data_IF_445149275928
#
_entry.id   IF_445149275928
#
_cell.length_a   1.000
_cell.length_b   1.000
_cell.length_c   1.000
_cell.angle_alpha   90.00
_cell.angle_beta   90.00
_cell.angle_gamma   90.00
#
_symmetry.space_group_name_H-M   'P 1'
#
loop_
_entity.id
_entity.type
_entity.pdbx_description
1 polymer ?
#
# COMPACT_ATOMS: atom_id res chain seq x y z
N UNK A 1 4.96 -11.26 -3.39
CA UNK A 1 4.65 -11.91 -4.57
C UNK A 1 4.36 -13.34 -4.13
N UNK A 2 4.24 -13.96 -5.19
CA UNK A 2 4.53 -15.52 -4.98
C UNK A 2 5.23 -16.18 -6.16
N UNK A 3 5.23 -17.64 -6.31
CA UNK A 3 6.47 -17.97 -6.98
C UNK A 3 7.26 -16.68 -8.53
N UNK A 4 6.24 -16.51 -8.62
CA UNK A 4 7.15 -15.81 -10.16
C UNK A 4 7.70 -14.36 -10.14
N UNK A 5 7.19 -14.08 -8.68
CA UNK A 5 8.20 -12.34 -8.02
C UNK A 5 9.59 -12.71 -8.53
N UNK A 6 10.10 -11.34 -9.03
CA UNK A 6 11.54 -11.00 -9.26
C UNK A 6 12.47 -10.23 -8.73
N UNK A 7 11.61 -9.03 -8.48
CA UNK A 7 12.26 -7.91 -7.85
C UNK A 7 10.88 -7.02 -7.86
N UNK A 8 10.88 -6.13 -6.86
CA UNK A 8 10.28 -4.82 -6.28
C UNK A 8 10.81 -3.53 -5.51
N UNK A 9 10.22 -2.67 -6.36
CA UNK A 9 10.51 -1.12 -5.85
C UNK A 9 9.37 0.14 -5.45
N UNK A 10 9.96 0.73 -4.92
CA UNK A 10 8.76 1.45 -4.16
C UNK A 10 9.45 2.76 -4.22
N UNK A 11 9.27 4.00 -5.27
CA UNK A 11 9.55 5.31 -5.22
C UNK A 11 8.98 6.25 -5.38
N UNK A 12 9.30 7.36 -4.18
CA UNK A 12 8.47 8.29 -3.92
C UNK A 12 8.74 9.84 -5.06
N UNK A 13 7.60 10.33 -5.18
CA UNK A 13 7.69 11.11 -6.07
C UNK A 13 7.31 12.56 -5.57
N UNK A 14 8.35 13.65 -4.98
CA UNK A 14 7.57 15.04 -3.84
C UNK A 14 6.64 15.73 -4.79
N UNK A 15 5.74 16.84 -4.09
CA UNK A 15 5.46 17.75 -4.45
C UNK A 15 6.28 19.11 -5.75
N UNK A 16 7.46 18.43 -5.79
CA UNK A 16 8.38 19.29 -6.66
C UNK A 16 8.84 18.16 -8.39
N UNK A 17 7.98 17.11 -7.83
CA UNK A 17 8.49 16.31 -9.05
C UNK A 17 9.96 15.39 -8.98
N UNK A 18 11.10 15.62 -7.82
CA UNK A 18 12.00 14.92 -7.17
C UNK A 18 11.34 13.40 -7.05
N UNK A 19 12.25 12.09 -7.28
CA UNK A 19 12.25 10.88 -6.95
C UNK A 19 12.93 10.71 -6.43
N UNK A 20 12.68 9.94 -5.72
CA UNK A 20 13.83 9.20 -4.50
C UNK A 20 13.44 7.70 -3.89
N UNK A 21 14.00 6.74 -4.31
CA UNK A 21 14.10 5.22 -4.07
C UNK A 21 13.72 4.73 -2.70
N UNK A 22 12.70 4.47 -2.52
CA UNK A 22 12.55 4.50 -1.09
C UNK A 22 12.55 2.97 -0.38
N UNK A 23 12.33 1.87 -1.32
CA UNK A 23 12.92 0.36 -1.49
C UNK A 23 13.08 -0.17 -2.73
N UNK A 24 14.30 -0.57 -2.80
CA UNK A 24 14.56 -1.78 -3.82
C UNK A 24 14.99 -3.06 -3.50
N UNK A 25 14.57 -4.00 -3.99
CA UNK A 25 14.89 -5.59 -4.10
C UNK A 25 14.75 -5.85 -5.33
N UNK A 26 16.52 -6.15 -5.70
CA UNK A 26 16.46 -6.27 -6.92
C UNK A 26 16.24 -7.93 -7.60
N UNK A 27 16.52 -8.57 -6.25
CA UNK A 27 16.94 -10.68 -6.24
C UNK A 27 15.46 -10.76 -5.11
N UNK A 28 14.23 -10.62 -5.34
CA UNK A 28 13.69 -11.09 -4.43
C UNK A 28 13.49 -12.66 -4.37
N UNK A 29 13.06 -12.80 -3.63
CA UNK A 29 12.68 -14.48 -2.90
C UNK A 29 11.44 -14.26 -2.48
N UNK A 30 10.52 -15.37 -2.74
CA UNK A 30 9.49 -16.07 -2.71
C UNK A 30 9.33 -16.16 -0.56
N UNK A 31 10.81 -16.88 -0.53
CA UNK A 31 10.56 -17.22 1.22
C UNK A 31 11.40 -16.29 2.09
N UNK A 32 11.35 -15.12 1.30
CA UNK A 32 12.31 -13.91 1.78
C UNK A 32 11.09 -12.56 2.03
N UNK A 33 9.97 -12.76 2.88
CA UNK A 33 9.13 -11.87 3.20
C UNK A 33 9.23 -11.46 4.63
N UNK A 34 10.21 -10.27 4.57
CA UNK A 34 10.73 -9.44 6.05
C UNK A 34 10.04 -7.70 5.97
N UNK A 35 9.93 -7.43 7.25
CA UNK A 35 9.44 -5.95 7.34
C UNK A 35 11.05 -5.06 7.05
N UNK A 36 10.81 -4.16 6.06
CA UNK A 36 12.03 -3.02 5.93
C UNK A 36 11.64 -2.03 7.10
N UNK A 37 12.28 -2.19 7.77
CA UNK A 37 11.87 -0.41 8.94
C UNK A 37 13.05 0.85 8.41
N UNK A 38 12.76 1.83 8.39
CA UNK A 38 13.85 2.95 8.58
C UNK A 38 14.31 3.24 9.47
N UNK A 39 15.42 3.41 10.02
CA UNK A 39 16.38 3.98 11.22
C UNK A 39 15.24 5.08 11.75
N UNK A 40 15.15 6.34 10.61
CA UNK A 40 14.66 7.22 11.18
C UNK A 40 13.68 7.53 10.02
N UNK A 41 12.42 7.61 10.25
CA UNK A 41 11.24 7.84 9.74
C UNK A 41 11.04 8.60 8.49
N UNK A 42 10.56 8.53 7.50
CA UNK A 42 10.50 9.39 6.61
C UNK A 42 9.38 10.60 6.81
N UNK A 43 9.94 11.19 6.87
CA UNK A 43 8.50 12.62 6.80
C UNK A 43 7.93 12.79 5.19
N UNK A 44 6.46 12.40 4.81
CA UNK A 44 5.90 12.59 3.69
C UNK A 44 5.32 13.41 3.45
N UNK A 45 5.96 15.17 2.57
CA UNK A 45 5.04 16.09 2.19
C UNK A 45 3.43 15.62 1.75
N UNK A 46 2.48 16.45 2.04
CA UNK A 46 1.14 16.15 1.25
C UNK A 46 1.28 16.80 -0.48
N UNK A 47 0.83 15.87 -0.95
CA UNK A 47 1.13 16.06 -2.41
C UNK A 47 1.94 15.03 -3.28
N UNK A 48 2.87 13.94 -2.39
CA UNK A 48 3.88 13.17 -3.05
C UNK A 48 2.70 12.22 -3.53
N UNK A 49 3.27 11.42 -4.62
CA UNK A 49 2.88 10.19 -5.38
C UNK A 49 3.85 8.82 -4.69
N UNK A 50 3.59 7.60 -4.21
CA UNK A 50 4.10 6.74 -4.09
C UNK A 50 4.25 5.55 -5.71
N UNK A 51 4.81 5.33 -6.11
CA UNK A 51 5.08 4.35 -7.02
C UNK A 51 5.95 3.16 -6.94
N UNK A 52 5.04 2.21 -7.73
CA UNK A 52 5.46 0.78 -6.75
C UNK A 52 5.26 -0.22 -8.36
N UNK A 53 6.53 -0.40 -8.18
CA UNK A 53 6.50 -1.71 -9.43
C UNK A 53 6.88 -2.91 -9.06
N UNK A 54 6.78 -4.09 -9.69
CA UNK A 54 7.17 -5.37 -9.17
C UNK A 54 7.20 -5.91 -11.02
N UNK A 55 8.16 -7.00 -10.45
CA UNK A 55 8.46 -7.70 -11.60
C UNK A 55 8.28 -9.01 -11.55
N UNK A 56 7.83 -9.98 -12.44
CA UNK A 56 7.51 -11.25 -12.59
C UNK A 56 8.49 -12.23 -13.60
N UNK A 57 9.22 -12.97 -13.08
CA UNK A 57 10.04 -13.86 -14.20
C UNK A 57 9.13 -15.82 -14.70
N UNK A 58 7.93 -15.38 -16.01
CA UNK A 58 7.80 -16.70 -16.22
C UNK A 58 8.38 -16.90 -17.15
N UNK A 59 9.37 -17.22 -17.10
CA UNK A 59 10.39 -17.85 -18.29
C UNK A 59 10.49 -19.30 -17.27
N UNK A 60 10.87 -19.77 -18.87
CA UNK A 60 10.75 -21.68 -18.66
C UNK A 60 12.37 -22.09 -17.63
N UNK A 61 13.60 -20.68 -17.17
CA UNK A 61 14.25 -21.01 -16.74
C UNK A 61 14.32 -20.70 -15.26
N UNK A 62 13.45 -20.10 -15.03
CA UNK A 62 13.13 -19.77 -13.33
C UNK A 62 12.73 -21.31 -12.92
N UNK A 63 13.04 -21.61 -11.80
CA UNK A 63 12.90 -23.20 -11.09
C UNK A 63 12.02 -23.10 -10.00
N UNK A 64 11.49 -21.71 -9.45
CA UNK A 64 10.19 -21.09 -8.68
C UNK A 64 9.40 -21.85 -9.65
N UNK A 65 8.75 -21.65 -11.20
CA UNK A 65 8.50 -21.16 -11.71
C UNK A 65 7.65 -22.63 -12.16
N UNK A 66 6.28 -22.91 -11.85
CA UNK A 66 5.89 -24.66 -11.62
C UNK A 66 5.27 -24.57 -13.28
N UNK A 67 5.14 -23.75 -14.42
CA UNK A 67 4.23 -24.09 -15.08
C UNK A 67 4.74 -22.31 -16.05
N UNK A 68 5.61 -22.31 -16.86
CA UNK A 68 5.64 -21.08 -17.55
C UNK A 68 5.11 -21.05 -18.73
N UNK A 69 4.30 -21.87 -19.12
CA UNK A 69 2.76 -21.79 -20.37
C UNK A 69 1.47 -21.38 -19.82
N UNK A 70 1.18 -21.75 -17.95
CA UNK A 70 0.26 -20.91 -17.52
C UNK A 70 -0.60 -19.70 -17.79
N UNK A 71 -1.61 -19.38 -17.65
CA UNK A 71 -2.25 -18.22 -17.54
C UNK A 71 -1.54 -17.74 -15.98
N UNK A 72 -1.12 -16.08 -16.09
CA UNK A 72 -0.58 -15.69 -14.76
C UNK A 72 -2.20 -14.64 -14.39
N UNK A 73 -2.98 -15.38 -13.30
CA UNK A 73 -3.93 -14.67 -12.41
C UNK A 73 -3.81 -13.95 -11.44
N UNK A 74 -4.16 -13.53 -10.55
CA UNK A 74 -4.33 -12.81 -9.52
C UNK A 74 -5.23 -13.65 -8.48
N UNK A 75 -4.26 -14.34 -7.07
CA UNK A 75 -4.99 -15.48 -6.61
C UNK A 75 -4.35 -15.36 -4.79
N UNK A 76 -5.00 -16.11 -4.92
CA UNK A 76 -4.19 -16.61 -3.16
C UNK A 76 -3.75 -17.98 -3.02
N UNK A 77 -3.85 -18.49 -3.67
CA UNK A 77 -2.90 -19.99 -3.94
C UNK A 77 -1.61 -19.08 -4.33
N UNK A 78 -0.93 -20.09 -4.03
CA UNK A 78 1.11 -20.13 -4.49
C UNK A 78 1.19 -20.01 -5.79
N UNK A 79 -0.04 -20.55 -6.48
CA UNK A 79 0.52 -21.26 -8.07
C UNK A 79 0.28 -19.91 -8.72
N UNK A 80 -1.14 -19.31 -8.25
CA UNK A 80 -1.32 -17.62 -8.59
C UNK A 80 -0.45 -17.15 -8.24
N UNK A 81 -0.86 -15.75 -8.33
CA UNK A 81 0.27 -14.34 -8.35
C UNK A 81 -0.37 -13.28 -7.62
N UNK A 82 0.35 -12.49 -6.40
CA UNK A 82 -0.06 -11.59 -5.96
C UNK A 82 0.96 -9.93 -6.09
N UNK A 83 0.65 -8.94 -6.53
CA UNK A 83 1.33 -7.83 -6.25
C UNK A 83 0.72 -6.82 -4.92
N UNK A 84 1.29 -7.39 -3.52
CA UNK A 84 1.22 -6.67 -2.35
C UNK A 84 2.07 -5.77 -1.76
N UNK A 85 1.83 -5.20 -1.28
CA UNK A 85 2.75 -4.52 -0.45
C UNK A 85 1.83 -3.78 1.31
N UNK A 86 2.72 -3.95 2.53
CA UNK A 86 2.27 -3.54 3.52
C UNK A 86 3.34 -2.27 3.68
N UNK A 87 2.75 -1.11 4.09
CA UNK A 87 3.10 0.32 4.30
C UNK A 87 2.70 0.32 5.65
N UNK A 88 3.30 0.67 6.46
CA UNK A 88 3.30 1.40 7.46
C UNK A 88 3.51 3.08 7.99
N UNK A 89 2.39 3.72 8.06
CA UNK A 89 2.90 5.45 8.25
C UNK A 89 1.70 5.66 9.15
N UNK A 90 2.31 6.88 9.78
CA UNK A 90 1.76 7.99 11.04
C UNK A 90 1.30 8.89 10.46
N UNK A 91 0.09 10.10 10.79
CA UNK A 91 0.08 11.37 10.83
C UNK A 91 1.16 11.96 11.30
N UNK A 92 1.95 13.14 10.87
CA UNK A 92 2.80 13.88 11.31
C UNK A 92 2.39 14.85 12.02
N UNK A 93 1.44 14.84 12.11
CA UNK A 93 0.68 16.06 13.19
C UNK A 93 -0.16 15.27 14.97
N UNK A 94 0.92 14.59 16.21
CA UNK A 94 0.35 14.00 17.15
C UNK A 94 -1.33 14.40 17.08
N UNK A 95 -2.04 13.62 17.88
CA UNK A 95 -3.69 13.74 18.05
C UNK A 95 -3.29 13.62 19.41
N UNK A 96 -2.76 14.17 20.26
CA UNK A 96 -2.98 13.78 21.52
C UNK A 96 -3.67 12.49 22.46
N UNK A 97 -3.90 11.69 21.26
CA UNK A 97 -4.44 10.36 21.66
C UNK A 97 -3.37 9.52 22.83
N UNK A 98 -4.08 9.16 24.13
CA UNK A 98 -3.02 8.84 25.09
C UNK A 98 -4.44 7.29 25.59
N UNK A 99 -3.65 5.90 25.64
CA UNK A 99 -4.27 4.75 25.77
C UNK A 99 -4.54 5.19 27.66
N UNK A 100 -5.82 4.76 27.80
CA UNK A 100 -6.17 5.24 29.02
C UNK A 100 -6.84 6.31 29.40
N UNK A 101 -6.72 7.23 28.53
CA UNK A 101 -7.15 8.94 28.82
C UNK A 101 -8.44 9.19 28.21
N UNK A 102 -9.03 9.79 28.40
CA UNK A 102 -10.34 10.24 27.94
C UNK A 102 -10.13 11.18 26.57
N UNK A 103 -10.63 10.49 25.44
CA UNK A 103 -10.38 10.71 23.88
C UNK A 103 -11.00 12.68 23.70
N UNK A 104 -10.24 13.71 23.19
CA UNK A 104 -10.26 14.77 23.20
C UNK A 104 -11.19 14.99 22.63
N UNK A 105 -12.01 15.98 22.87
CA UNK A 105 -13.06 16.17 22.34
C UNK A 105 -13.44 17.04 21.41
N UNK A 106 -12.42 17.78 21.03
CA UNK A 106 -12.06 18.12 19.35
C UNK A 106 -12.20 17.19 18.34
N UNK A 107 -11.22 16.14 18.75
CA UNK A 107 -11.14 15.01 17.64
C UNK A 107 -12.56 13.98 17.53
N UNK A 108 -13.22 14.05 18.76
CA UNK A 108 -14.87 13.46 18.68
C UNK A 108 -15.44 14.17 17.76
N UNK A 109 -16.01 15.38 17.80
CA UNK A 109 -16.33 16.36 17.22
C UNK A 109 -15.91 15.98 15.76
N UNK A 110 -14.58 16.39 15.18
CA UNK A 110 -14.35 16.00 13.93
C UNK A 110 -14.48 14.71 13.48
N UNK A 111 -14.10 13.86 14.16
CA UNK A 111 -14.79 12.54 13.47
C UNK A 111 -16.13 12.32 13.60
N UNK A 112 -17.14 12.87 14.19
CA UNK A 112 -18.69 12.69 13.94
C UNK A 112 -18.91 13.49 12.71
N UNK A 113 -18.52 14.43 11.83
CA UNK A 113 -18.59 15.64 11.32
C UNK A 113 -18.11 14.63 9.94
N UNK A 114 -16.85 14.25 9.94
CA UNK A 114 -16.38 13.69 8.77
C UNK A 114 -17.38 12.48 8.60
N UNK A 115 -17.97 11.53 9.46
CA UNK A 115 -19.23 10.61 9.59
C UNK A 115 -20.10 11.36 8.66
N UNK A 116 -21.19 11.98 9.29
CA UNK A 116 -21.80 12.76 8.75
C UNK A 116 -22.05 12.91 7.08
N UNK A 117 -20.50 13.58 6.86
CA UNK A 117 -20.35 13.71 5.62
C UNK A 117 -19.86 12.75 4.58
N UNK A 118 -19.75 11.78 4.75
CA UNK A 118 -19.14 10.63 4.11
C UNK A 118 -20.61 9.99 3.88
N UNK A 119 -21.72 10.07 4.89
CA UNK A 119 -22.60 9.82 4.82
C UNK A 119 -23.90 10.45 4.06
N UNK A 120 -23.76 11.52 3.72
CA UNK A 120 -24.22 12.12 2.93
C UNK A 120 -24.05 11.80 1.77
N UNK A 121 -22.57 11.85 1.53
CA UNK A 121 -21.45 11.85 -0.32
C UNK A 121 -22.22 10.19 -0.46
N UNK A 122 -22.68 9.57 0.40
CA UNK A 122 -23.25 7.74 -0.17
C UNK A 122 -24.82 8.00 -0.48
N UNK A 123 -25.31 8.49 0.54
CA UNK A 123 -26.78 8.47 -0.35
C UNK A 123 -26.71 9.50 -1.75
N UNK A 124 -26.11 10.62 -1.80
CA UNK A 124 -26.24 11.58 -2.86
C UNK A 124 -25.95 10.57 -4.04
N UNK A 125 -24.89 9.56 -3.72
CA UNK A 125 -24.66 8.46 -4.59
C UNK A 125 -25.41 7.51 -5.03
N UNK A 126 -26.15 7.34 -4.27
CA UNK A 126 -27.26 6.28 -4.52
C UNK A 126 -28.17 6.72 -5.33
N UNK A 127 -28.93 7.85 -4.74
CA UNK A 127 -30.02 8.72 -5.26
C UNK A 127 -30.07 8.79 -6.90
N UNK A 128 -28.74 9.33 -7.52
CA UNK A 128 -27.86 9.07 -8.68
C UNK A 128 -28.35 7.61 -9.74
N UNK A 129 -28.41 7.00 -9.03
CA UNK A 129 -27.94 5.34 -9.92
C UNK A 129 -29.91 4.91 -9.59
N UNK A 130 -31.09 5.85 -9.53
CA UNK A 130 -32.42 4.88 -9.72
C UNK A 130 -32.86 5.94 -10.44
N UNK A 131 -32.38 6.08 -12.16
CA UNK A 131 -33.48 6.90 -12.97
C UNK A 131 -33.43 6.21 -14.29
#
# INVERSE_FOLDING_TARGET
MHLRGKAMRYELEYPDGKMETLLWVPDYDFNWQFLYEYEEPLFVPAGSRLHMTWWFDNSEGNPNNPDPTAEVVYGAETTDEMANARIYFAPATPRGIVVGEKIPEELLRAAEAREAQRRRRISAQMGRGRM
#
